data_IF_438563695667
#
_entry.id   IF_438563695667
#
_cell.length_a   1.000
_cell.length_b   1.000
_cell.length_c   1.000
_cell.angle_alpha   90.00
_cell.angle_beta   90.00
_cell.angle_gamma   90.00
#
_symmetry.space_group_name_H-M   'P 1'
#
loop_
_entity.id
_entity.type
_entity.pdbx_description
1 polymer ?
#
# COMPACT_ATOMS: atom_id res chain seq x y z
N UNK A 1 19.14 3.78 13.67
CA UNK A 1 18.33 3.47 12.70
C UNK A 1 16.89 3.06 13.48
N UNK A 2 16.12 4.01 12.75
CA UNK A 2 14.12 3.88 13.14
C UNK A 2 13.74 2.53 12.58
N UNK A 3 13.85 1.58 12.86
CA UNK A 3 12.92 0.55 11.95
C UNK A 3 11.55 0.85 11.99
N UNK A 4 10.80 1.50 11.25
CA UNK A 4 9.55 2.00 11.24
C UNK A 4 8.70 0.31 11.06
N UNK A 5 8.08 -0.08 12.46
CA UNK A 5 7.26 -1.45 12.33
C UNK A 5 6.10 -1.21 11.63
N UNK A 6 5.74 -2.51 10.88
CA UNK A 6 4.65 -3.00 10.34
C UNK A 6 3.50 -2.32 10.56
N UNK A 7 2.89 -2.24 12.15
CA UNK A 7 1.81 -1.97 12.76
C UNK A 7 1.72 -0.34 12.51
N UNK A 8 2.54 0.37 12.15
CA UNK A 8 3.00 2.29 12.35
C UNK A 8 1.93 2.36 10.90
N UNK A 9 1.73 1.52 9.96
CA UNK A 9 1.14 1.09 8.59
C UNK A 9 -0.45 1.13 8.82
N UNK A 10 -1.01 0.36 9.26
CA UNK A 10 -2.52 0.79 10.14
C UNK A 10 -3.08 1.73 11.32
N UNK A 11 -4.11 2.15 10.75
CA UNK A 11 -5.00 3.52 11.01
C UNK A 11 -6.17 2.62 11.76
N UNK A 12 -6.34 3.17 13.11
CA UNK A 12 -8.18 3.20 13.23
C UNK A 12 -8.82 4.09 13.38
N UNK A 13 -9.91 4.50 12.61
CA UNK A 13 -10.33 5.51 12.26
C UNK A 13 -11.89 4.63 12.77
N UNK A 14 -12.79 4.95 13.60
CA UNK A 14 -14.28 5.12 13.93
C UNK A 14 -14.63 3.47 13.73
N UNK A 15 -13.42 2.65 14.63
CA UNK A 15 -13.78 1.09 14.56
C UNK A 15 -13.54 0.20 13.32
N UNK A 16 -12.88 0.79 12.11
CA UNK A 16 -12.33 0.68 11.02
C UNK A 16 -11.09 0.82 10.66
N UNK A 17 -10.72 -0.42 10.55
CA UNK A 17 -8.72 -0.52 10.01
C UNK A 17 -8.72 0.01 8.72
N UNK A 18 -8.47 1.37 8.68
CA UNK A 18 -7.88 2.14 7.19
C UNK A 18 -6.38 1.89 6.85
N UNK A 19 -5.99 1.40 6.08
CA UNK A 19 -4.65 1.22 5.47
C UNK A 19 -4.03 2.17 4.75
N UNK A 20 -3.13 3.11 5.29
CA UNK A 20 -1.88 3.95 4.91
C UNK A 20 -1.17 3.76 3.37
N UNK A 21 -1.56 2.18 3.16
CA UNK A 21 -0.60 2.07 1.83
C UNK A 21 -1.13 1.25 1.04
N UNK A 22 -0.77 0.53 0.12
CA UNK A 22 -1.60 -0.76 -0.46
C UNK A 22 -0.59 -1.91 -0.57
N UNK A 23 -1.25 -2.50 -0.37
CA UNK A 23 -0.33 -4.35 -0.84
C UNK A 23 -0.11 -4.52 -2.17
N UNK A 24 0.96 -5.18 -1.92
CA UNK A 24 1.28 -6.16 -3.79
C UNK A 24 0.73 -6.92 -3.92
N UNK A 25 0.09 -6.71 -5.20
CA UNK A 25 -0.95 -7.54 -5.73
C UNK A 25 -0.48 -9.40 -5.92
N UNK A 26 0.84 -9.17 -6.51
CA UNK A 26 1.76 -10.14 -6.30
C UNK A 26 2.19 -10.96 -5.20
N UNK A 27 2.64 -10.39 -4.17
CA UNK A 27 3.44 -10.57 -2.90
C UNK A 27 1.94 -10.88 -1.62
N UNK A 28 1.12 -10.41 -1.97
CA UNK A 28 0.05 -10.94 -0.84
C UNK A 28 -0.13 -9.83 0.26
N UNK A 29 -0.61 -9.58 1.78
CA UNK A 29 -1.14 -9.45 2.53
C UNK A 29 0.18 -9.74 3.50
N UNK A 30 0.42 -8.26 3.44
CA UNK A 30 1.61 -7.76 4.88
C UNK A 30 2.99 -7.29 3.88
N UNK A 31 2.61 -7.26 2.46
CA UNK A 31 3.79 -6.80 1.31
C UNK A 31 3.22 -5.33 1.35
N UNK A 32 3.40 -4.20 1.92
CA UNK A 32 3.80 -3.07 1.27
C UNK A 32 4.53 -2.26 0.73
N UNK A 33 3.62 -1.84 -0.71
CA UNK A 33 4.47 -1.02 -1.85
C UNK A 33 4.72 0.47 -1.10
N UNK A 34 6.15 0.73 -1.64
CA UNK A 34 6.56 1.89 -1.24
C UNK A 34 6.02 2.79 -2.07
N UNK A 35 5.51 4.35 -1.27
CA UNK A 35 5.60 5.23 -1.90
C UNK A 35 6.29 6.03 -2.09
N UNK A 36 6.63 6.36 -3.00
CA UNK A 36 7.44 7.62 -4.23
C UNK A 36 6.57 8.79 -4.61
N UNK A 37 5.71 9.03 -4.42
CA UNK A 37 4.90 10.36 -4.94
C UNK A 37 3.71 10.11 -6.50
N UNK A 38 4.84 9.28 -7.19
CA UNK A 38 4.53 8.98 -8.72
C UNK A 38 4.18 7.80 -8.64
N UNK A 39 4.58 6.92 -8.23
CA UNK A 39 4.10 5.46 -8.36
C UNK A 39 4.93 5.00 -6.67
N UNK A 40 3.75 3.53 -6.70
CA UNK A 40 3.94 2.66 -5.83
C UNK A 40 4.90 1.28 -5.94
N UNK A 41 5.86 1.78 -5.72
CA UNK A 41 6.81 0.01 -5.72
C UNK A 41 6.84 -1.45 -4.63
N UNK A 42 6.82 -1.99 -5.13
CA UNK A 42 7.38 -3.14 -3.96
C UNK A 42 8.46 -3.57 -4.21
N UNK A 43 9.29 -3.92 -2.99
CA UNK A 43 10.75 -3.70 -2.46
C UNK A 43 10.99 -5.33 -2.73
N UNK A 44 9.69 -6.45 -2.60
CA UNK A 44 9.95 -7.60 -2.64
C UNK A 44 9.85 -8.50 -4.02
N UNK A 45 9.09 -8.16 -5.09
CA UNK A 45 9.24 -8.67 -6.33
C UNK A 45 9.11 -7.62 -7.16
N UNK A 46 9.75 -6.37 -7.11
CA UNK A 46 9.60 -5.48 -7.91
C UNK A 46 8.67 -4.81 -8.56
N UNK A 47 7.87 -5.13 -8.24
CA UNK A 47 6.22 -4.49 -9.09
C UNK A 47 6.44 -2.62 -8.74
N UNK A 48 6.03 -2.12 -10.37
CA UNK A 48 5.99 -1.31 -10.32
C UNK A 48 4.50 -0.46 -10.70
N UNK A 49 3.74 0.24 -10.19
CA UNK A 49 2.38 0.61 -10.05
C UNK A 49 2.50 2.28 -10.06
N UNK A 50 2.39 2.77 -11.31
CA UNK A 50 2.67 4.25 -11.74
C UNK A 50 0.68 5.07 -10.83
N UNK A 51 0.94 6.05 -10.05
CA UNK A 51 -0.34 6.44 -9.78
C UNK A 51 -0.98 7.13 -10.91
N UNK A 52 -1.20 6.61 -12.00
CA UNK A 52 -1.99 7.22 -13.08
C UNK A 52 -3.16 7.54 -12.56
N UNK A 53 -3.60 8.73 -12.59
CA UNK A 53 -5.17 9.36 -11.71
C UNK A 53 -6.49 8.90 -12.89
N UNK A 54 -6.73 7.37 -12.58
CA UNK A 54 -8.07 6.72 -13.04
C UNK A 54 -8.68 6.20 -11.62
N UNK A 55 -9.65 7.37 -11.22
CA UNK A 55 -10.60 6.67 -10.23
C UNK A 55 -10.95 5.72 -10.65
N UNK A 56 -11.77 4.29 -9.76
CA UNK A 56 -12.72 3.79 -9.94
C UNK A 56 -13.17 2.91 -11.54
N UNK A 57 -12.35 1.76 -10.77
CA UNK A 57 -13.04 0.38 -11.27
C UNK A 57 -13.24 -0.62 -10.01
N UNK A 58 -14.24 -1.03 -9.33
CA UNK A 58 -14.29 -2.65 -8.84
C UNK A 58 -16.01 -2.58 -8.00
N UNK A 59 -17.06 -2.79 -8.85
CA UNK A 59 -18.23 -2.03 -8.25
C UNK A 59 -19.07 -3.41 -9.25
N UNK A 60 -20.09 -4.30 -9.19
CA UNK A 60 -19.85 -5.18 -8.04
C UNK A 60 -19.48 -6.60 -8.75
#
# INVERSE_FOLDING_TARGET
MPSKKIHEHYEMKDGTLERKRPFCNRCGRGYFMADHGDRYTCGHCGLTMFKSQKKQADNP
#
